data_IF_801721031984
#
_entry.id   IF_801721031984
#
_cell.length_a   1.000
_cell.length_b   1.000
_cell.length_c   1.000
_cell.angle_alpha   90.00
_cell.angle_beta   90.00
_cell.angle_gamma   90.00
#
_symmetry.space_group_name_H-M   'P 1'
#
loop_
_entity.id
_entity.type
_entity.pdbx_description
1 polymer ?
#
# COMPACT_ATOMS: atom_id res chain seq x y z
N UNK A 1 -24.09 -12.34 36.84
CA UNK A 1 -22.41 -11.42 36.50
C UNK A 1 -21.89 -12.40 35.24
N UNK A 2 -21.48 -11.12 34.26
CA UNK A 2 -21.09 -11.12 33.18
C UNK A 2 -19.40 -11.66 32.36
N UNK A 3 -19.30 -12.66 33.16
CA UNK A 3 -17.60 -13.13 33.01
C UNK A 3 -17.47 -13.39 31.60
N UNK A 4 -18.44 -13.88 30.71
CA UNK A 4 -18.14 -13.98 29.40
C UNK A 4 -17.61 -12.78 28.35
N UNK A 5 -18.11 -11.58 29.28
CA UNK A 5 -18.17 -10.20 28.65
C UNK A 5 -16.77 -9.99 29.05
N UNK A 6 -16.26 -10.13 30.70
CA UNK A 6 -14.95 -10.27 31.06
C UNK A 6 -14.00 -10.77 30.06
N UNK A 7 -14.10 -12.16 29.76
CA UNK A 7 -13.14 -12.82 29.34
C UNK A 7 -13.02 -12.24 27.80
N UNK A 8 -13.98 -12.24 27.18
CA UNK A 8 -14.52 -11.78 25.79
C UNK A 8 -13.10 -10.37 25.66
N UNK A 9 -13.31 -9.16 26.51
CA UNK A 9 -12.40 -8.26 26.30
C UNK A 9 -10.55 -8.05 26.40
N UNK A 10 -10.35 -9.01 27.44
CA UNK A 10 -9.42 -9.45 27.55
C UNK A 10 -8.59 -10.48 26.39
N UNK A 11 -9.59 -11.19 25.67
CA UNK A 11 -8.91 -12.40 24.86
C UNK A 11 -8.63 -13.43 24.95
N UNK A 12 -8.13 -13.89 26.84
CA UNK A 12 -7.58 -14.73 27.55
C UNK A 12 -8.43 -16.20 28.09
N UNK A 13 -9.36 -15.94 27.56
CA UNK A 13 -10.59 -17.31 27.99
C UNK A 13 -9.74 -18.63 27.87
N UNK A 14 -8.22 -18.55 26.89
CA UNK A 14 -8.12 -19.96 26.78
C UNK A 14 -6.95 -20.42 28.30
N UNK A 15 -6.65 -19.43 28.81
CA UNK A 15 -5.78 -19.38 30.07
C UNK A 15 -6.87 -19.79 31.65
N UNK A 16 -8.08 -19.85 31.18
CA UNK A 16 -8.99 -19.84 32.72
C UNK A 16 -10.21 -20.86 32.52
N UNK A 17 -10.06 -22.48 33.28
CA UNK A 17 -11.23 -23.08 33.11
C UNK A 17 -12.31 -22.30 34.45
N UNK A 18 -13.42 -22.45 33.56
CA UNK A 18 -14.56 -21.74 34.07
C UNK A 18 -15.44 -23.04 34.33
N UNK A 19 -16.21 -23.35 35.35
CA UNK A 19 -17.59 -24.00 35.65
C UNK A 19 -18.20 -23.38 36.62
N UNK A 20 -19.44 -22.90 35.60
CA UNK A 20 -20.44 -22.15 35.62
C UNK A 20 -21.86 -23.15 35.99
N UNK A 21 -22.08 -23.30 37.66
CA UNK A 21 -23.43 -24.00 37.77
C UNK A 21 -24.41 -23.04 38.18
N UNK A 22 -25.62 -23.89 38.44
CA UNK A 22 -26.71 -22.47 38.88
C UNK A 22 -26.70 -21.44 40.53
N UNK A 23 -25.91 -22.48 41.32
CA UNK A 23 -25.58 -21.80 42.27
C UNK A 23 -24.21 -21.42 42.45
N UNK A 24 -23.36 -21.32 42.17
CA UNK A 24 -21.44 -21.74 41.52
C UNK A 24 -20.92 -20.96 40.56
N UNK A 25 -19.79 -20.53 40.84
CA UNK A 25 -18.88 -19.82 40.03
C UNK A 25 -17.76 -20.32 40.64
N UNK A 26 -16.46 -21.45 39.72
CA UNK A 26 -15.74 -21.64 40.13
C UNK A 26 -14.52 -21.09 39.02
N UNK A 27 -13.37 -20.50 39.26
CA UNK A 27 -12.46 -19.70 38.37
C UNK A 27 -11.47 -20.13 38.54
N UNK A 28 -10.43 -21.67 37.67
CA UNK A 28 -8.94 -21.78 38.20
C UNK A 28 -8.40 -21.24 36.83
N UNK A 29 -7.11 -21.25 36.99
CA UNK A 29 -5.99 -20.92 36.02
C UNK A 29 -5.56 -22.83 35.70
N UNK A 30 -5.56 -22.31 34.03
CA UNK A 30 -5.21 -23.60 33.68
C UNK A 30 -3.27 -23.13 33.29
N UNK A 31 -2.66 -23.79 34.41
CA UNK A 31 -0.89 -23.11 34.59
C UNK A 31 -0.60 -24.04 33.88
N UNK A 32 -0.91 -25.34 33.30
CA UNK A 32 -0.22 -25.55 32.14
C UNK A 32 -0.39 -25.16 30.54
N UNK A 33 -1.63 -24.67 30.38
CA UNK A 33 -1.75 -23.99 29.11
C UNK A 33 -0.83 -22.13 29.60
N UNK A 34 -1.13 -21.61 30.64
CA UNK A 34 -0.06 -19.99 30.98
C UNK A 34 1.33 -20.92 30.67
N UNK A 35 1.65 -22.13 31.09
CA UNK A 35 3.57 -21.90 31.01
C UNK A 35 3.37 -22.14 29.53
N UNK A 36 3.01 -23.34 29.15
CA UNK A 36 3.51 -23.91 27.81
C UNK A 36 3.40 -21.98 26.64
N UNK A 37 2.36 -21.33 26.84
CA UNK A 37 2.27 -19.96 26.53
C UNK A 37 3.41 -19.34 26.53
N UNK A 38 3.50 -19.20 27.74
CA UNK A 38 4.79 -18.32 28.45
C UNK A 38 6.27 -18.68 28.33
N UNK A 39 6.17 -20.47 27.95
CA UNK A 39 7.62 -20.92 27.04
C UNK A 39 7.34 -20.24 25.52
N UNK A 40 6.28 -19.36 24.88
CA UNK A 40 6.62 -18.82 23.81
C UNK A 40 6.64 -17.81 23.07
N UNK A 41 6.94 -17.06 25.12
CA UNK A 41 7.10 -15.86 24.87
C UNK A 41 8.74 -15.36 24.05
N UNK A 42 8.15 -14.25 23.14
CA UNK A 42 9.03 -13.75 22.57
C UNK A 42 9.56 -14.84 21.59
N UNK A 43 9.08 -15.82 21.49
CA UNK A 43 8.98 -16.59 20.17
C UNK A 43 8.01 -16.27 18.92
N UNK A 44 7.91 -15.61 17.40
CA UNK A 44 7.17 -15.50 16.66
C UNK A 44 6.99 -16.86 15.70
N UNK A 45 6.03 -17.73 16.46
CA UNK A 45 5.68 -18.82 15.59
C UNK A 45 3.86 -18.41 14.35
N UNK A 46 4.81 -19.20 13.28
CA UNK A 46 3.68 -19.15 12.10
C UNK A 46 3.51 -20.25 12.17
N UNK A 47 1.67 -20.69 12.13
CA UNK A 47 1.50 -21.84 11.42
C UNK A 47 0.73 -21.47 10.04
N UNK A 48 1.34 -22.20 9.55
CA UNK A 48 0.65 -22.50 8.32
C UNK A 48 -0.10 -24.13 7.30
N UNK A 49 -1.24 -23.92 6.46
CA UNK A 49 -1.63 -25.04 5.77
C UNK A 49 -0.48 -25.81 4.61
N UNK A 50 0.16 -24.75 4.41
CA UNK A 50 0.93 -25.25 3.15
C UNK A 50 2.09 -26.35 3.44
N UNK A 51 2.34 -27.04 2.59
CA UNK A 51 3.34 -28.48 3.14
C UNK A 51 4.62 -27.73 2.94
N UNK A 52 5.91 -28.85 3.14
CA UNK A 52 7.09 -28.59 3.11
C UNK A 52 7.50 -28.22 1.42
N UNK A 53 6.80 -29.33 1.04
CA UNK A 53 7.05 -29.41 -1.40
C UNK A 53 6.38 -28.09 -1.34
N UNK A 54 5.09 -27.48 -0.85
CA UNK A 54 5.07 -26.40 -1.49
C UNK A 54 6.21 -25.23 -1.20
N UNK A 55 6.05 -24.55 0.09
CA UNK A 55 6.71 -23.44 0.45
C UNK A 55 8.14 -24.23 1.28
N UNK A 56 8.80 -23.87 1.78
CA UNK A 56 10.68 -24.25 2.61
C UNK A 56 9.84 -23.06 3.38
N UNK A 57 10.87 -23.19 5.09
CA UNK A 57 10.02 -22.29 6.05
C UNK A 57 10.50 -20.96 5.84
N UNK A 58 11.70 -20.27 5.01
CA UNK A 58 11.81 -18.68 4.59
C UNK A 58 10.89 -18.19 3.63
N UNK A 59 10.33 -19.40 2.59
CA UNK A 59 9.35 -19.19 2.08
C UNK A 59 7.99 -18.74 2.87
N UNK A 60 7.39 -19.68 3.98
CA UNK A 60 6.64 -19.02 4.60
C UNK A 60 6.78 -17.83 5.21
N UNK A 61 8.18 -17.74 5.89
CA UNK A 61 8.25 -15.92 6.78
C UNK A 61 8.07 -15.23 5.43
N UNK A 62 8.82 -15.27 4.64
CA UNK A 62 8.32 -14.20 3.66
C UNK A 62 7.00 -13.88 2.84
N UNK A 63 6.48 -14.72 2.61
CA UNK A 63 4.61 -14.45 2.60
C UNK A 63 4.19 -13.52 3.08
N UNK A 64 4.21 -14.26 4.65
CA UNK A 64 3.46 -13.66 6.01
C UNK A 64 4.19 -11.89 5.85
N UNK A 65 5.40 -11.82 5.49
CA UNK A 65 5.63 -10.60 6.11
C UNK A 65 5.71 -9.75 4.22
N UNK A 66 4.75 -10.39 2.97
CA UNK A 66 4.96 -10.20 2.41
C UNK A 66 3.06 -9.14 2.62
N UNK A 67 2.57 -9.26 3.49
CA UNK A 67 1.22 -8.95 3.66
C UNK A 67 1.53 -7.50 4.44
N UNK A 68 2.43 -7.11 4.83
CA UNK A 68 3.00 -5.44 5.11
C UNK A 68 2.78 -4.89 3.87
N UNK A 69 3.30 -5.80 2.81
CA UNK A 69 2.47 -4.65 1.35
C UNK A 69 1.29 -4.14 1.07
N UNK A 70 0.41 -4.99 1.00
CA UNK A 70 -0.58 -5.39 1.08
C UNK A 70 -1.45 -3.64 2.36
N UNK A 71 -0.97 -4.18 3.66
CA UNK A 71 -1.05 -3.17 4.45
C UNK A 71 -0.34 -1.71 3.70
N UNK A 72 0.43 -1.50 3.35
CA UNK A 72 1.14 -0.20 2.59
C UNK A 72 0.11 0.46 1.70
N UNK A 73 -0.74 -0.85 0.82
CA UNK A 73 -1.56 -0.19 -0.17
C UNK A 73 -2.80 0.19 0.44
N UNK A 74 -3.35 -0.45 1.40
CA UNK A 74 -4.37 -0.17 2.22
C UNK A 74 -4.20 1.25 2.92
N UNK A 75 -3.05 1.42 3.41
CA UNK A 75 -2.77 3.01 4.35
C UNK A 75 -3.04 3.83 3.31
N UNK A 76 -2.05 3.94 1.99
CA UNK A 76 -2.33 4.55 0.66
C UNK A 76 -3.49 4.85 0.11
N UNK A 77 -4.77 3.94 -0.17
CA UNK A 77 -5.94 4.07 -0.38
C UNK A 77 -6.56 4.65 0.14
N UNK A 78 -6.18 4.72 1.86
CA UNK A 78 -7.28 5.35 2.87
C UNK A 78 -6.47 7.14 3.14
N UNK A 79 -5.57 7.34 3.02
CA UNK A 79 -5.16 8.51 3.34
C UNK A 79 -3.91 9.19 2.92
N UNK A 80 -3.65 8.74 1.79
CA UNK A 80 -2.20 9.35 0.99
C UNK A 80 -2.36 9.68 0.22
N UNK A 81 -3.36 8.82 -0.89
CA UNK A 81 -3.08 8.87 -2.38
C UNK A 81 -4.50 9.03 -3.06
N UNK A 82 -5.69 8.27 -2.40
CA UNK A 82 -7.01 8.32 -2.76
C UNK A 82 -7.88 9.04 -1.60
N UNK A 83 -7.75 9.16 -0.77
CA UNK A 83 -8.59 9.71 0.42
C UNK A 83 -10.19 9.27 0.63
N UNK A 84 -10.08 7.72 0.59
CA UNK A 84 -11.32 7.07 1.12
C UNK A 84 -12.35 7.30 2.12
N UNK A 85 -10.94 8.04 3.24
CA UNK A 85 -11.76 9.08 4.36
C UNK A 85 -11.27 10.49 4.44
N UNK A 86 -12.29 11.58 3.63
CA UNK A 86 -12.65 11.85 4.78
C UNK A 86 -14.24 12.21 4.18
N UNK A 87 -15.00 11.42 3.01
CA UNK A 87 -16.12 11.23 1.91
C UNK A 87 -17.20 10.34 2.82
N UNK A 88 -18.37 10.95 3.16
CA UNK A 88 -18.96 10.56 4.37
C UNK A 88 -20.23 10.52 3.20
N UNK A 89 -20.77 8.99 2.49
CA UNK A 89 -22.03 8.42 2.03
C UNK A 89 -22.87 8.22 2.85
N UNK A 90 -24.18 8.31 2.36
CA UNK A 90 -25.65 8.56 3.25
C UNK A 90 -26.74 7.40 2.74
N UNK A 91 -25.78 6.44 1.34
CA UNK A 91 -26.61 5.59 0.93
C UNK A 91 -26.25 4.42 0.10
N UNK A 92 -26.41 3.35 0.54
CA UNK A 92 -25.61 2.11 0.50
C UNK A 92 -25.04 2.31 -0.64
N UNK A 93 -25.65 2.10 -1.34
CA UNK A 93 -24.78 1.90 -3.04
C UNK A 93 -24.07 3.30 -3.44
N UNK A 94 -23.89 4.73 -2.87
CA UNK A 94 -22.99 5.26 -2.95
C UNK A 94 -21.57 5.22 -1.83
N UNK A 95 -21.68 4.26 -0.90
CA UNK A 95 -20.95 3.76 -0.16
C UNK A 95 -20.11 2.87 -1.01
N UNK A 96 -20.94 1.75 -1.72
CA UNK A 96 -20.51 0.18 -2.36
C UNK A 96 -20.00 1.07 -3.84
N UNK A 97 -20.20 1.99 -4.32
CA UNK A 97 -19.80 3.21 -5.28
C UNK A 97 -18.17 3.25 -5.66
N UNK A 98 -18.25 4.01 -4.38
CA UNK A 98 -17.38 4.91 -3.96
C UNK A 98 -15.99 3.87 -3.88
N UNK A 99 -16.29 2.93 -2.65
CA UNK A 99 -15.18 1.68 -1.93
C UNK A 99 -14.72 1.40 -3.43
N UNK A 100 -15.74 0.98 -4.72
CA UNK A 100 -15.30 -0.10 -6.12
C UNK A 100 -14.26 1.03 -6.56
N UNK A 101 -14.85 2.63 -6.79
CA UNK A 101 -13.69 3.34 -7.70
C UNK A 101 -12.27 3.45 -6.84
N UNK A 102 -12.52 3.60 -5.63
CA UNK A 102 -10.99 3.61 -4.63
C UNK A 102 -10.46 2.29 -4.83
N UNK A 103 -11.26 1.27 -5.23
CA UNK A 103 -10.28 -0.05 -5.31
C UNK A 103 -9.72 0.01 -7.20
N UNK A 104 -10.21 -0.10 -8.20
CA UNK A 104 -9.65 0.31 -9.09
C UNK A 104 -8.48 1.67 -9.18
N UNK A 105 -8.84 2.53 -8.19
CA UNK A 105 -7.44 3.97 -8.76
C UNK A 105 -6.23 3.61 -7.77
N UNK A 106 -6.52 2.57 -6.57
CA UNK A 106 -5.48 1.86 -6.16
C UNK A 106 -5.03 1.36 -6.96
N UNK A 107 -5.73 0.03 -7.70
CA UNK A 107 -4.83 -0.98 -8.52
C UNK A 107 -4.40 -0.02 -9.74
N UNK A 108 -4.94 1.49 -10.44
CA UNK A 108 -3.99 1.80 -11.39
C UNK A 108 -2.93 2.61 -10.61
N UNK A 109 -3.36 2.76 -9.26
CA UNK A 109 -1.73 3.87 -8.63
C UNK A 109 -0.47 2.34 -8.63
N UNK A 110 -1.13 1.41 -7.96
CA UNK A 110 0.06 0.84 -7.76
C UNK A 110 1.02 0.23 -9.37
N UNK A 111 0.22 0.30 -10.51
CA UNK A 111 0.54 0.20 -11.67
C UNK A 111 1.54 1.41 -12.22
N UNK A 112 0.99 2.47 -12.17
CA UNK A 112 1.55 3.70 -11.88
C UNK A 112 3.14 3.80 -11.56
N UNK A 113 3.15 3.38 -10.01
CA UNK A 113 4.01 3.48 -9.44
C UNK A 113 5.50 2.71 -9.79
N UNK A 114 4.86 1.65 -10.03
CA UNK A 114 6.23 0.33 -10.71
C UNK A 114 6.43 1.10 -12.28
N UNK A 115 5.48 1.94 -12.88
CA UNK A 115 5.91 2.30 -14.17
C UNK A 115 6.87 3.21 -14.54
N UNK A 116 6.22 4.28 -13.24
CA UNK A 116 6.91 5.52 -13.25
C UNK A 116 8.25 5.48 -12.10
N UNK A 117 8.78 4.53 -11.30
CA UNK A 117 9.29 3.93 -10.56
C UNK A 117 10.92 4.96 -10.84
N UNK A 118 11.57 4.83 -12.08
CA UNK A 118 12.49 5.87 -11.97
C UNK A 118 12.57 7.03 -12.39
N UNK A 119 11.38 7.69 -12.39
CA UNK A 119 10.85 9.50 -12.02
C UNK A 119 10.86 9.65 -10.67
N UNK A 120 10.87 8.65 -9.82
CA UNK A 120 10.50 8.72 -8.17
C UNK A 120 11.53 8.06 -7.60
N UNK A 121 11.38 8.72 -6.18
CA UNK A 121 12.75 8.00 -5.12
C UNK A 121 12.49 7.02 -4.64
N UNK A 122 11.31 5.80 -5.67
CA UNK A 122 11.18 4.56 -5.58
C UNK A 122 12.93 3.74 -5.80
N UNK A 123 13.30 2.53 -4.83
CA UNK A 123 14.30 1.85 -5.34
C UNK A 123 13.99 0.93 -6.57
N UNK A 124 14.17 1.06 -7.17
CA UNK A 124 14.25 -0.06 -8.78
C UNK A 124 14.66 -1.72 -8.62
N UNK A 125 15.64 -1.51 -7.55
CA UNK A 125 17.22 -3.10 -7.56
C UNK A 125 16.70 -2.82 -5.95
N UNK A 126 16.26 -3.00 -4.57
CA UNK A 126 16.79 -3.18 -3.39
C UNK A 126 16.88 -4.57 -3.30
N UNK A 127 18.23 -4.69 -2.87
CA UNK A 127 19.14 -5.91 -2.39
C UNK A 127 17.98 -6.48 -1.51
N UNK A 128 18.29 -7.96 -2.52
CA UNK A 128 17.56 -9.34 -1.49
C UNK A 128 18.01 -9.27 0.00
N UNK A 129 17.11 -9.80 0.85
CA UNK A 129 17.54 -9.92 2.03
C UNK A 129 17.55 -11.30 2.36
N UNK A 130 18.82 -11.67 2.78
CA UNK A 130 19.06 -12.94 3.51
C UNK A 130 18.35 -13.58 4.35
N UNK A 131 18.34 -12.24 5.30
CA UNK A 131 17.43 -12.85 6.57
C UNK A 131 15.99 -12.08 6.58
N UNK A 132 14.64 -12.72 6.43
CA UNK A 132 13.49 -12.08 6.16
C UNK A 132 13.21 -10.91 7.64
N UNK A 133 13.78 -11.33 8.37
CA UNK A 133 13.58 -10.57 9.50
C UNK A 133 14.20 -9.20 9.85
N UNK A 134 15.48 -9.23 9.14
CA UNK A 134 16.58 -8.49 8.96
C UNK A 134 16.26 -6.94 8.33
N UNK A 135 16.84 -5.47 8.67
CA UNK A 135 16.50 -4.56 8.58
C UNK A 135 16.74 -4.24 6.57
N UNK A 136 15.34 -3.50 6.54
CA UNK A 136 15.38 -3.09 4.69
C UNK A 136 16.88 -2.42 4.18
N UNK A 137 17.46 -2.72 3.74
CA UNK A 137 18.73 -1.84 2.95
C UNK A 137 18.64 -0.90 1.45
N UNK A 138 19.44 0.01 1.24
CA UNK A 138 18.67 0.89 0.02
C UNK A 138 19.72 0.38 -0.99
N UNK A 139 19.42 0.03 -1.69
CA UNK A 139 20.49 0.22 -2.91
C UNK A 139 21.33 1.59 -3.30
N UNK A 140 22.43 1.43 -3.82
CA UNK A 140 23.49 2.63 -3.94
C UNK A 140 23.11 3.20 -5.05
N UNK A 141 22.27 2.85 -5.91
CA UNK A 141 21.57 3.81 -7.30
C UNK A 141 20.03 4.88 -6.04
N UNK A 142 19.35 4.34 -4.96
CA UNK A 142 18.62 4.42 -4.39
C UNK A 142 19.11 5.50 -3.37
N UNK A 143 19.92 5.57 -2.50
CA UNK A 143 20.88 6.74 -1.84
C UNK A 143 21.56 7.80 -3.10
N UNK A 144 21.97 7.65 -4.02
CA UNK A 144 22.33 8.39 -4.52
C UNK A 144 21.17 9.53 -5.03
N UNK A 145 20.03 8.55 -5.92
CA UNK A 145 18.87 9.22 -6.26
C UNK A 145 18.16 10.90 -5.20
N UNK A 146 18.20 9.74 -3.88
CA UNK A 146 17.83 10.50 -2.24
C UNK A 146 19.11 11.84 -1.92
N UNK A 147 20.68 11.62 -2.44
CA UNK A 147 21.36 12.72 -2.05
C UNK A 147 20.99 13.28 -3.03
N UNK A 148 21.18 13.68 -4.66
CA UNK A 148 21.30 14.31 -5.88
C UNK A 148 20.07 14.70 -6.39
N UNK A 149 18.32 14.16 -5.62
CA UNK A 149 17.61 14.65 -5.92
C UNK A 149 17.35 15.00 -7.33
N UNK A 150 18.23 13.38 -7.91
CA UNK A 150 17.86 13.41 -9.78
C UNK A 150 17.88 11.96 -10.10
N UNK A 151 17.12 11.59 -11.42
CA UNK A 151 17.13 10.26 -11.31
C UNK A 151 18.36 9.81 -11.86
N UNK A 152 18.83 8.18 -11.88
CA UNK A 152 19.75 8.09 -11.71
C UNK A 152 20.30 7.58 -13.48
N UNK A 153 19.17 7.33 -14.26
CA UNK A 153 19.65 7.28 -15.87
C UNK A 153 19.33 8.53 -16.84
N UNK A 154 19.02 10.04 -16.70
CA UNK A 154 18.38 11.02 -17.34
C UNK A 154 19.07 12.08 -16.38
N UNK A 155 19.59 12.27 -15.00
CA UNK A 155 19.67 13.00 -14.27
C UNK A 155 18.30 14.45 -14.16
N UNK A 156 17.04 13.71 -14.71
CA UNK A 156 15.78 14.99 -13.92
C UNK A 156 15.43 15.31 -12.61
N UNK A 157 14.24 15.57 -12.10
CA UNK A 157 14.45 15.87 -10.95
C UNK A 157 13.81 14.66 -10.26
N UNK A 158 13.70 14.05 -9.22
CA UNK A 158 12.85 13.06 -8.82
C UNK A 158 12.07 13.46 -7.72
N UNK A 159 10.96 13.02 -7.91
CA UNK A 159 10.15 13.54 -6.98
C UNK A 159 8.94 12.31 -5.69
N UNK A 160 8.61 12.71 -5.24
CA UNK A 160 7.40 11.70 -4.67
C UNK A 160 6.68 11.18 -5.72
N UNK A 161 5.71 10.59 -5.32
CA UNK A 161 4.63 9.84 -6.31
C UNK A 161 3.52 10.96 -6.43
N UNK A 162 3.15 11.73 -5.71
CA UNK A 162 2.00 12.59 -5.65
C UNK A 162 3.19 13.83 -6.22
N UNK A 163 4.27 14.09 -5.74
CA UNK A 163 4.64 15.16 -6.65
C UNK A 163 4.90 14.94 -7.98
N UNK A 164 5.09 13.95 -8.25
CA UNK A 164 5.25 13.51 -9.87
C UNK A 164 3.58 14.00 -10.52
N UNK A 165 2.80 13.15 -10.01
CA UNK A 165 1.14 13.50 -10.54
C UNK A 165 1.15 15.21 -10.56
N UNK A 166 0.99 15.83 -9.58
CA UNK A 166 1.33 16.98 -9.44
C UNK A 166 1.82 17.86 -10.78
N UNK A 167 3.25 17.69 -10.76
CA UNK A 167 3.92 17.92 -11.85
C UNK A 167 3.58 17.63 -13.82
N UNK A 168 2.96 16.10 -13.52
CA UNK A 168 2.23 15.39 -14.85
C UNK A 168 1.31 16.46 -15.15
N UNK A 169 0.13 17.02 -13.54
CA UNK A 169 -1.27 17.66 -13.94
C UNK A 169 -0.65 19.41 -14.21
N UNK A 170 0.45 20.25 -14.35
CA UNK A 170 0.91 21.05 -15.20
C UNK A 170 0.66 21.32 -16.76
N UNK A 171 0.61 20.09 -17.06
CA UNK A 171 0.34 19.49 -18.51
C UNK A 171 -0.93 20.08 -19.58
N UNK A 172 -1.26 21.39 -19.60
CA UNK A 172 -2.51 21.69 -20.01
C UNK A 172 -3.04 21.65 -21.20
N UNK A 173 -4.06 21.38 -21.21
CA UNK A 173 -5.07 21.35 -23.17
C UNK A 173 -5.56 22.95 -23.15
N UNK A 174 -5.09 23.40 -23.99
CA UNK A 174 -5.62 25.00 -24.23
C UNK A 174 -6.68 24.80 -25.69
N UNK A 175 -7.58 25.21 -25.78
CA UNK A 175 -8.44 25.48 -27.11
C UNK A 175 -8.46 26.78 -27.62
N UNK A 176 -7.71 27.13 -28.21
CA UNK A 176 -7.38 28.44 -28.54
C UNK A 176 -8.78 28.79 -29.79
N UNK A 177 -9.05 29.37 -29.93
CA UNK A 177 -10.47 30.42 -30.77
C UNK A 177 -9.73 31.50 -31.84
N UNK A 178 -9.80 31.51 -33.06
CA UNK A 178 -9.11 32.89 -33.21
C UNK A 178 -10.11 33.60 -33.87
N UNK A 179 -10.43 35.05 -32.96
CA UNK A 179 -11.71 35.73 -33.45
C UNK A 179 -12.56 34.97 -32.64
N UNK A 180 -13.78 35.77 -32.81
CA UNK A 180 -14.91 35.21 -32.11
C UNK A 180 -15.84 34.52 -32.82
N UNK A 181 -15.64 34.47 -34.57
CA UNK A 181 -16.39 33.15 -35.21
C UNK A 181 -15.43 31.95 -35.43
N UNK A 182 -14.15 31.90 -35.24
CA UNK A 182 -12.99 31.36 -35.68
C UNK A 182 -13.12 30.08 -34.95
N UNK A 183 -12.67 28.80 -35.73
CA UNK A 183 -12.67 27.48 -35.49
C UNK A 183 -11.53 27.62 -34.42
N UNK A 184 -12.24 26.41 -33.12
CA UNK A 184 -11.72 26.32 -32.41
C UNK A 184 -9.78 25.40 -32.47
N UNK A 185 -8.86 25.32 -31.98
CA UNK A 185 -8.05 24.43 -32.24
C UNK A 185 -7.36 23.88 -31.18
N UNK A 186 -7.59 22.96 -30.66
CA UNK A 186 -6.93 22.26 -29.81
C UNK A 186 -5.35 22.03 -29.68
N UNK A 187 -4.62 22.66 -28.57
CA UNK A 187 -3.95 22.65 -28.32
C UNK A 187 -2.83 22.41 -27.19
N UNK A 188 -1.40 21.74 -26.70
CA UNK A 188 -1.20 21.11 -25.98
C UNK A 188 0.01 22.38 -25.55
N UNK A 189 0.03 22.25 -24.45
CA UNK A 189 1.50 23.04 -23.66
C UNK A 189 2.83 22.21 -24.39
N UNK A 190 3.83 22.80 -24.23
CA UNK A 190 4.85 22.10 -24.61
C UNK A 190 5.63 21.06 -23.74
N UNK A 191 5.74 19.92 -23.51
CA UNK A 191 5.61 19.27 -22.81
C UNK A 191 7.18 19.33 -21.92
N UNK A 192 7.16 19.43 -20.22
CA UNK A 192 8.54 19.05 -19.61
C UNK A 192 9.39 17.70 -19.92
N UNK A 193 10.68 17.62 -19.86
CA UNK A 193 11.75 16.57 -19.84
C UNK A 193 10.81 15.59 -19.19
N UNK A 194 10.29 15.45 -17.76
CA UNK A 194 9.87 15.01 -17.01
C UNK A 194 8.69 14.29 -17.19
N UNK A 195 7.34 14.93 -18.13
CA UNK A 195 6.10 15.20 -18.96
C UNK A 195 6.63 14.09 -19.78
N UNK A 196 7.71 13.89 -20.99
CA UNK A 196 7.70 13.08 -22.06
C UNK A 196 8.10 12.04 -21.44
N UNK A 197 9.59 12.16 -20.27
CA UNK A 197 10.01 10.53 -19.85
C UNK A 197 8.74 10.23 -19.50
N UNK A 198 7.76 10.85 -18.32
CA UNK A 198 6.37 9.99 -17.91
C UNK A 198 5.81 9.08 -19.14
N UNK A 199 5.39 9.58 -19.67
CA UNK A 199 4.54 8.99 -21.31
C UNK A 199 5.41 7.89 -21.67
N UNK A 200 6.48 8.14 -22.06
CA UNK A 200 7.23 7.20 -22.18
C UNK A 200 7.78 5.70 -21.63
N UNK A 201 7.41 6.18 -20.55
CA UNK A 201 7.91 5.12 -19.48
C UNK A 201 6.33 4.34 -19.67
N UNK A 202 5.25 5.29 -19.56
CA UNK A 202 3.82 4.43 -19.30
C UNK A 202 3.63 3.87 -21.29
N UNK A 203 4.12 4.08 -21.96
CA UNK A 203 3.78 3.08 -23.33
C UNK A 203 3.00 4.19 -23.72
N UNK A 204 2.59 5.25 -23.72
CA UNK A 204 1.66 6.00 -23.91
C UNK A 204 1.97 7.44 -24.84
N UNK A 205 1.43 7.39 -25.86
CA UNK A 205 1.11 8.82 -26.44
C UNK A 205 0.99 10.08 -25.42
N UNK A 206 1.22 11.40 -25.46
CA UNK A 206 0.84 12.33 -24.59
C UNK A 206 -0.66 12.74 -25.42
N UNK A 207 -1.80 12.89 -24.77
CA UNK A 207 -3.32 12.46 -25.54
C UNK A 207 -3.25 13.72 -25.75
N UNK A 208 -3.60 13.88 -27.21
CA UNK A 208 -4.26 15.16 -27.62
C UNK A 208 -5.87 15.51 -27.47
N UNK A 209 -6.30 14.33 -27.50
CA UNK A 209 -8.05 14.57 -26.93
C UNK A 209 -8.54 13.95 -25.55
N UNK A 210 -9.39 14.42 -25.31
CA UNK A 210 -10.28 13.32 -23.83
C UNK A 210 -11.30 12.47 -25.19
N UNK A 211 -10.79 11.24 -25.66
CA UNK A 211 -12.24 10.43 -25.95
C UNK A 211 -13.06 10.27 -24.78
#
# INVERSE_FOLDING_TARGET
MKVGKILGKFKMTKHFHLNITDTTLTISRDTDRIDAEAALDGIYVLRTTATPTEFSTDAVIGAYKNLAQVERDFRSLKAIDLDLRPIHHRLDDRVKAHVLICMLAAYLTWHMRKALALLTFTDEHPPARQDPVAPARRSAAAATKAARKTTTDTALPARSYQALLTHLGTLTRNDLRYGDNGPIVPTLTAPTDTQRRAFDLLGAAVPLTLT
#
